data_IF_410024785863
#
_entry.id   IF_410024785863
#
_cell.length_a   1.000
_cell.length_b   1.000
_cell.length_c   1.000
_cell.angle_alpha   90.00
_cell.angle_beta   90.00
_cell.angle_gamma   90.00
#
_symmetry.space_group_name_H-M   'P 1'
#
loop_
_entity.id
_entity.type
_entity.pdbx_description
1 polymer ?
#
# COMPACT_ATOMS: atom_id res chain seq x y z
N UNK A 1 3.95 -6.40 -13.26
CA UNK A 1 3.34 -5.63 -12.67
C UNK A 1 2.61 -5.31 -11.26
N UNK A 2 2.81 -4.10 -10.73
CA UNK A 2 2.32 -3.50 -9.62
C UNK A 2 0.69 -4.37 -9.41
N UNK A 3 0.03 -4.71 -8.80
CA UNK A 3 -0.95 -4.88 -7.72
C UNK A 3 -1.75 -3.76 -8.36
N UNK A 4 -3.20 -3.95 -9.30
CA UNK A 4 -4.48 -2.51 -9.32
C UNK A 4 -4.24 -1.98 -8.18
N UNK A 5 -4.74 -2.78 -7.07
CA UNK A 5 -5.28 -2.30 -5.58
C UNK A 5 -4.14 -1.47 -4.89
N UNK A 6 -2.82 -1.58 -5.31
CA UNK A 6 -1.54 -1.03 -4.92
C UNK A 6 -1.43 0.07 -5.66
N UNK A 7 -1.60 0.23 -6.62
CA UNK A 7 -2.11 1.59 -7.54
C UNK A 7 -2.82 2.54 -7.41
N UNK A 8 -4.11 1.65 -7.02
CA UNK A 8 -4.92 2.69 -6.63
C UNK A 8 -5.05 2.83 -5.25
N UNK A 9 -4.36 2.34 -4.21
CA UNK A 9 -4.14 2.88 -2.95
C UNK A 9 -3.03 4.25 -3.08
N UNK A 10 -1.96 3.75 -3.65
CA UNK A 10 -0.80 5.13 -4.04
C UNK A 10 -1.37 6.00 -5.08
N UNK A 11 -2.91 6.19 -5.61
CA UNK A 11 -3.20 7.25 -6.04
C UNK A 11 -4.36 8.17 -4.89
N UNK A 12 -4.51 7.33 -4.02
CA UNK A 12 -6.11 7.71 -3.40
C UNK A 12 -4.87 8.61 -2.50
N UNK A 13 -3.63 7.95 -2.12
CA UNK A 13 -2.85 8.76 -0.93
C UNK A 13 -2.14 10.24 -1.46
N UNK A 14 -2.54 10.32 -2.93
CA UNK A 14 -2.27 11.79 -3.65
C UNK A 14 -0.52 11.21 -4.50
N UNK A 15 -0.67 10.16 -4.39
CA UNK A 15 0.85 9.53 -5.61
C UNK A 15 1.83 8.92 -4.97
N UNK A 16 2.89 8.57 -5.58
CA UNK A 16 3.99 8.17 -5.29
C UNK A 16 4.69 8.77 -4.44
N UNK A 17 4.95 10.06 -4.45
CA UNK A 17 5.91 10.61 -3.95
C UNK A 17 5.10 11.22 -1.95
N UNK A 18 3.60 11.48 -2.92
CA UNK A 18 2.96 11.54 -1.32
C UNK A 18 3.12 10.76 0.02
N UNK A 19 2.90 9.01 -0.62
CA UNK A 19 3.04 8.33 0.07
C UNK A 19 4.21 7.66 0.67
N UNK A 20 5.14 7.77 -0.26
CA UNK A 20 6.82 7.87 0.57
C UNK A 20 7.00 9.09 1.60
N UNK A 21 6.36 10.54 1.63
CA UNK A 21 6.94 11.53 2.63
C UNK A 21 5.85 10.72 3.53
N UNK A 22 5.00 10.64 3.51
CA UNK A 22 3.85 10.09 4.39
C UNK A 22 4.49 9.07 5.30
N UNK A 23 5.08 7.96 4.83
CA UNK A 23 5.71 7.02 5.18
C UNK A 23 7.46 7.06 5.85
N UNK A 24 7.19 8.07 5.71
CA UNK A 24 9.27 8.12 5.89
C UNK A 24 10.00 7.75 4.85
N UNK A 25 10.28 6.93 3.49
CA UNK A 25 11.19 6.60 2.95
C UNK A 25 11.14 7.41 1.42
N UNK A 26 12.08 6.91 0.93
CA UNK A 26 12.90 7.18 -0.23
C UNK A 26 11.49 6.92 -1.33
N UNK A 27 11.12 7.37 -2.54
CA UNK A 27 9.73 7.66 -3.54
C UNK A 27 10.11 6.08 -3.90
N UNK A 28 11.66 5.97 -4.85
CA UNK A 28 11.82 4.89 -5.84
C UNK A 28 11.65 3.51 -4.67
N UNK A 29 11.72 3.53 -3.35
CA UNK A 29 11.11 2.35 -2.55
C UNK A 29 9.84 2.12 -2.65
N UNK A 30 8.98 3.04 -3.18
CA UNK A 30 7.78 2.91 -3.16
C UNK A 30 7.46 2.76 -4.95
N UNK A 31 8.10 2.81 -5.82
CA UNK A 31 8.38 2.64 -7.26
C UNK A 31 8.55 1.27 -7.11
N UNK A 32 9.25 0.58 -6.48
CA UNK A 32 9.78 -1.02 -6.72
C UNK A 32 8.56 -1.96 -6.03
N UNK A 33 7.74 -1.60 -5.74
CA UNK A 33 6.59 -2.15 -4.96
C UNK A 33 5.94 -2.75 -6.12
N UNK A 34 5.85 -4.58 -6.12
CA UNK A 34 4.76 -4.97 -6.95
C UNK A 34 3.60 -5.40 -6.16
N UNK A 35 3.18 -5.45 -4.94
CA UNK A 35 2.43 -4.94 -3.87
C UNK A 35 3.09 -4.66 -2.66
N UNK A 36 1.83 -4.00 -1.85
CA UNK A 36 2.51 -3.08 0.13
C UNK A 36 2.42 -4.21 0.62
N UNK A 37 4.10 -3.85 1.25
CA UNK A 37 4.95 -4.76 2.04
C UNK A 37 3.98 -4.86 3.30
N UNK A 38 3.82 -6.08 3.87
CA UNK A 38 3.03 -6.51 5.32
C UNK A 38 2.99 -5.44 5.86
N UNK A 39 4.57 -4.80 6.79
CA UNK A 39 4.27 -4.22 7.58
C UNK A 39 4.07 -2.39 7.40
N UNK A 40 4.19 -2.59 6.08
CA UNK A 40 3.33 -0.99 5.92
C UNK A 40 2.23 -0.83 5.18
N UNK A 41 1.43 -1.93 5.25
CA UNK A 41 -0.59 -2.79 4.71
C UNK A 41 -1.20 -1.62 5.98
N UNK A 42 -0.77 -1.37 7.13
CA UNK A 42 -1.61 -0.72 8.33
C UNK A 42 -1.74 0.75 8.07
N UNK A 43 -0.10 1.41 7.86
CA UNK A 43 0.19 2.91 7.05
C UNK A 43 -0.85 3.23 5.84
N UNK A 44 -0.53 2.39 5.15
CA UNK A 44 -1.41 2.52 3.86
C UNK A 44 -2.86 2.51 3.94
N UNK A 45 -3.03 1.19 5.00
CA UNK A 45 -4.58 1.36 5.36
C UNK A 45 -5.04 2.94 5.70
N UNK A 46 -4.28 3.29 6.75
CA UNK A 46 -4.29 4.62 7.45
C UNK A 46 -4.47 5.79 6.87
N UNK A 47 -3.84 5.96 5.65
CA UNK A 47 -3.90 6.99 4.62
C UNK A 47 -4.90 7.27 3.72
N UNK A 48 -5.13 6.13 3.21
CA UNK A 48 -6.08 5.65 1.77
C UNK A 48 -7.70 5.66 2.32
N UNK A 49 -7.65 4.95 4.08
CA UNK A 49 -8.89 4.59 4.32
C UNK A 49 -9.26 3.39 3.49
N UNK A 50 -8.43 2.30 3.06
CA UNK A 50 -8.87 1.18 2.63
C UNK A 50 -8.62 0.06 3.65
N UNK A 51 -9.79 -0.99 3.91
CA UNK A 51 -8.78 -1.86 5.13
C UNK A 51 -7.59 -2.93 4.55
N UNK A 52 -7.04 -3.71 5.60
CA UNK A 52 -5.85 -3.94 5.26
C UNK A 52 -5.85 -4.87 4.69
N UNK A 53 -7.44 -5.89 4.72
CA UNK A 53 -7.84 -6.97 3.91
C UNK A 53 -8.10 -6.97 2.69
N UNK A 54 -8.20 -5.74 2.14
CA UNK A 54 -8.40 -5.53 0.41
C UNK A 54 -7.37 -5.04 -0.11
N UNK A 55 -6.66 -4.50 0.71
CA UNK A 55 -4.89 -3.98 0.30
C UNK A 55 -4.01 -5.21 -0.25
N UNK A 56 -4.37 -6.52 1.39
CA UNK A 56 -3.46 -7.63 0.74
C UNK A 56 -4.50 -8.67 1.19
N UNK A 57 -5.31 -9.28 0.37
CA UNK A 57 -5.94 -10.29 0.73
C UNK A 57 -5.51 -11.66 1.03
N UNK A 58 -4.24 -11.38 0.55
CA UNK A 58 -3.25 -12.79 0.74
C UNK A 58 -2.93 -12.85 1.96
N UNK A 59 -2.58 -11.98 3.16
CA UNK A 59 -2.33 -12.32 4.41
C UNK A 59 -3.53 -12.43 5.16
N UNK A 60 -4.41 -12.22 4.33
CA UNK A 60 -6.21 -12.58 5.64
C UNK A 60 -6.97 -13.86 4.91
N UNK A 61 -6.83 -14.40 3.70
CA UNK A 61 -7.17 -15.53 3.17
C UNK A 61 -7.26 -16.79 3.80
N UNK A 62 -6.21 -16.73 4.73
CA UNK A 62 -5.71 -17.98 5.20
C UNK A 62 -5.92 -17.83 7.07
N UNK A 63 -6.80 -17.21 6.99
CA UNK A 63 -7.72 -17.10 8.76
C UNK A 63 -9.08 -17.49 8.50
N UNK A 64 -9.29 -18.58 8.35
CA UNK A 64 -10.30 -19.87 8.08
C UNK A 64 -10.31 -21.05 8.88
#
# INVERSE_FOLDING_TARGET
MADEITLMAIKVAGGHAALAKELGIKTPSVYSWRQIPPKRVQAVSRLTGIPPEKLRPDLYEVAA
#
